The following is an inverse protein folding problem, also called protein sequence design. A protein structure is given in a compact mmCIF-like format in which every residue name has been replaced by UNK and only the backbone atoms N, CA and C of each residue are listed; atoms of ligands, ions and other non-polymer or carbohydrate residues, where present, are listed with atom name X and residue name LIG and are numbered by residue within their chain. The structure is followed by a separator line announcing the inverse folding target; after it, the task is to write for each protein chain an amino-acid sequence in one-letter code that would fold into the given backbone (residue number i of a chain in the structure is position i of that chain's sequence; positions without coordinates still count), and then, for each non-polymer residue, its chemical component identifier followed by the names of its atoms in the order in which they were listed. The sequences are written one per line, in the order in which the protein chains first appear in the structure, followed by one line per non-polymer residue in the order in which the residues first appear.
data_IF_819716724007
#
_entry.id   IF_819716724007
#
_cell.length_a   1.000
_cell.length_b   1.000
_cell.length_c   1.000
_cell.angle_alpha   90.00
_cell.angle_beta   90.00
_cell.angle_gamma   90.00
#
_symmetry.space_group_name_H-M   'P 1'
#
loop_
_entity.id
_entity.type
_entity.pdbx_description
1 polymer ?
#
# COMPACT_ATOMS: atom_id res chain seq x y z
N UNK A 1 -10.66 5.11 -15.27
CA UNK A 1 -10.18 4.76 -14.06
C UNK A 1 -8.89 5.04 -13.27
N UNK A 2 -9.39 5.90 -12.11
CA UNK A 2 -8.25 6.57 -11.26
C UNK A 2 -7.91 5.49 -10.48
N UNK A 3 -6.48 5.63 -10.17
CA UNK A 3 -6.04 4.49 -9.24
C UNK A 3 -4.57 5.22 -8.71
N UNK A 4 -4.40 4.41 -7.38
CA UNK A 4 -4.29 5.29 -6.52
C UNK A 4 -3.56 4.13 -5.36
N UNK A 5 -2.22 4.39 -5.04
CA UNK A 5 -1.37 3.31 -4.46
C UNK A 5 -0.61 4.44 -3.29
N UNK A 6 -1.01 3.89 -2.04
CA UNK A 6 -0.21 4.24 -0.70
C UNK A 6 -0.20 3.67 0.34
N UNK A 7 1.28 3.42 0.64
CA UNK A 7 1.71 3.27 2.15
C UNK A 7 1.48 4.22 2.98
N UNK A 8 0.49 3.23 4.22
CA UNK A 8 -0.07 4.40 4.96
C UNK A 8 0.70 4.77 6.14
N UNK A 9 1.67 3.64 6.53
CA UNK A 9 2.36 4.10 8.17
C UNK A 9 1.46 3.84 9.30
N UNK A 10 0.43 2.81 8.72
CA UNK A 10 -0.39 2.80 9.88
C UNK A 10 -1.31 4.11 10.42
N UNK A 11 -0.98 4.66 9.75
CA UNK A 11 -2.08 5.94 10.10
C UNK A 11 -0.80 7.27 11.03
N UNK A 12 0.05 7.12 11.34
CA UNK A 12 0.76 7.58 11.91
C UNK A 12 1.03 9.28 11.41
N UNK A 13 0.71 10.20 12.10
CA UNK A 13 0.69 11.93 11.89
C UNK A 13 2.32 11.95 11.60
N UNK A 14 2.46 13.01 10.59
CA UNK A 14 3.96 13.04 10.09
C UNK A 14 3.76 14.22 9.49
N UNK A 15 5.60 14.82 10.12
CA UNK A 15 5.04 17.01 9.40
C UNK A 15 4.64 16.92 8.69
N UNK A 16 3.73 17.90 8.68
CA UNK A 16 3.22 18.54 6.99
C UNK A 16 4.51 19.16 6.34
N UNK A 17 5.58 19.79 6.68
CA UNK A 17 6.77 20.39 6.17
C UNK A 17 8.12 19.92 6.91
N UNK A 18 9.27 20.04 6.07
CA UNK A 18 10.68 19.28 6.32
C UNK A 18 10.89 19.77 7.90
N UNK A 19 11.38 19.14 8.89
CA UNK A 19 11.66 19.15 10.26
C UNK A 19 12.75 20.22 10.69
N UNK A 20 13.42 20.88 9.65
CA UNK A 20 14.81 21.91 9.81
C UNK A 20 13.45 23.72 9.23
N UNK A 21 12.63 23.27 9.03
CA UNK A 21 11.59 24.61 8.96
C UNK A 21 10.94 25.20 10.53
N UNK A 22 10.64 26.39 10.16
CA UNK A 22 9.75 26.74 11.20
C UNK A 22 8.56 26.35 11.62
N UNK A 23 8.10 25.38 12.26
CA UNK A 23 6.53 24.64 12.43
C UNK A 23 7.01 23.45 12.35
N UNK A 24 7.54 22.27 12.15
CA UNK A 24 8.24 21.20 11.54
C UNK A 24 8.35 20.84 12.88
N UNK A 25 6.98 19.78 13.18
CA UNK A 25 7.13 19.32 14.44
C UNK A 25 7.38 17.84 14.32
N UNK A 26 8.05 17.09 15.91
CA UNK A 26 9.10 16.18 15.34
C UNK A 26 8.00 14.85 15.17
N UNK A 27 8.17 14.02 14.42
CA UNK A 27 6.95 13.03 14.46
C UNK A 27 6.64 12.41 15.37
N UNK A 28 5.69 12.05 15.97
CA UNK A 28 4.89 11.39 16.85
C UNK A 28 5.73 10.22 16.66
N UNK A 29 6.06 9.64 18.19
CA UNK A 29 6.88 8.06 18.21
C UNK A 29 5.48 7.15 17.12
N UNK A 30 5.51 6.62 16.08
CA UNK A 30 4.65 6.00 15.35
C UNK A 30 4.31 4.61 15.89
N UNK A 31 4.88 3.57 17.20
CA UNK A 31 4.58 2.92 18.01
C UNK A 31 3.50 3.25 19.05
N UNK A 32 3.47 4.38 19.05
CA UNK A 32 2.29 4.61 20.58
C UNK A 32 1.50 4.66 20.39
N UNK A 33 0.68 4.31 21.65
CA UNK A 33 -1.05 4.19 21.49
C UNK A 33 -1.88 5.35 21.05
N UNK A 34 -2.83 5.84 20.43
CA UNK A 34 -3.04 6.79 20.37
C UNK A 34 -5.02 6.53 20.65
N UNK A 35 -5.87 7.56 21.14
CA UNK A 35 -7.17 7.32 21.19
C UNK A 35 -8.14 6.78 19.82
N UNK A 36 -9.12 6.49 19.76
CA UNK A 36 -9.94 5.53 19.02
C UNK A 36 -10.48 7.39 17.34
N UNK A 37 -10.65 8.00 18.62
CA UNK A 37 -11.42 9.63 17.95
C UNK A 37 -10.35 10.26 17.27
N UNK A 38 -8.91 10.18 17.66
CA UNK A 38 -8.19 11.12 16.96
C UNK A 38 -7.56 9.66 15.67
N UNK A 39 -7.20 8.56 16.01
CA UNK A 39 -7.19 7.78 14.79
C UNK A 39 -7.98 8.01 13.85
N UNK A 40 -9.44 8.10 14.26
CA UNK A 40 -10.28 8.42 13.47
C UNK A 40 -10.30 9.58 12.29
N UNK A 41 -9.75 10.74 13.41
CA UNK A 41 -9.58 12.16 12.69
C UNK A 41 -8.81 12.15 11.98
N UNK A 42 -7.96 11.21 12.11
CA UNK A 42 -6.71 11.44 10.84
C UNK A 42 -6.82 10.89 9.64
N UNK A 43 -7.49 9.79 9.97
CA UNK A 43 -7.90 9.26 8.48
C UNK A 43 -8.92 9.56 7.70
N UNK A 44 -9.89 10.49 8.59
CA UNK A 44 -10.92 11.18 7.77
C UNK A 44 -10.92 12.54 7.09
N UNK A 45 -9.34 12.74 7.69
CA UNK A 45 -9.14 14.38 6.96
C UNK A 45 -7.96 13.78 6.06
N UNK A 46 -7.15 12.48 5.91
CA UNK A 46 -6.85 11.85 4.34
C UNK A 46 -7.32 11.58 3.59
N UNK A 47 -8.44 10.97 3.83
CA UNK A 47 -9.30 9.75 3.08
C UNK A 47 -10.31 10.98 2.30
N UNK A 48 -10.35 12.31 2.63
CA UNK A 48 -11.46 13.42 2.25
C UNK A 48 -10.50 14.19 0.91
N UNK A 49 -8.99 13.66 0.74
CA UNK A 49 -8.25 14.31 -0.24
C UNK A 49 -7.87 13.12 -1.18
N UNK A 50 -8.26 12.25 -0.66
CA UNK A 50 -7.97 10.57 -1.63
C UNK A 50 -8.66 10.69 -2.82
N UNK A 51 -8.24 10.78 -3.53
CA UNK A 51 -8.77 10.96 -5.47
C UNK A 51 -8.25 8.65 -5.72
N UNK A 52 -9.09 8.18 -6.23
CA UNK A 52 -9.38 6.91 -6.64
C UNK A 52 -10.61 6.03 -6.78
N UNK A 53 -10.87 5.55 -7.82
CA UNK A 53 -11.49 4.22 -7.91
C UNK A 53 -11.13 2.91 -7.57
N UNK A 54 -9.94 2.52 -7.89
CA UNK A 54 -9.17 1.55 -6.84
C UNK A 54 -8.05 2.23 -6.08
N UNK A 55 -7.65 1.21 -4.82
CA UNK A 55 -6.82 2.10 -4.36
C UNK A 55 -6.30 0.82 -3.24
N UNK A 56 -5.03 0.82 -3.65
CA UNK A 56 -4.09 0.41 -2.80
C UNK A 56 -3.30 0.78 -1.29
N UNK A 57 -3.65 -0.26 -0.57
CA UNK A 57 -3.17 0.16 0.75
C UNK A 57 -2.06 -0.53 1.43
N UNK A 58 -0.84 -0.10 1.90
CA UNK A 58 0.03 -0.74 2.30
C UNK A 58 0.34 -0.20 3.72
N UNK A 59 0.90 -1.34 4.49
CA UNK A 59 1.29 -0.98 5.91
C UNK A 59 -0.34 -0.49 6.81
N UNK A 60 -1.35 -1.36 6.87
CA UNK A 60 -2.76 -1.16 7.01
C UNK A 60 -2.97 -1.74 8.20
N UNK A 61 -3.09 -1.02 9.57
CA UNK A 61 -3.74 -1.92 11.15
C UNK A 61 -5.06 -2.33 10.99
N UNK A 62 -5.09 -3.94 11.50
CA UNK A 62 -6.12 -4.11 11.86
C UNK A 62 -6.69 -3.98 13.44
N UNK A 63 -7.08 -3.34 14.45
CA UNK A 63 -7.65 -3.80 15.80
C UNK A 63 -6.11 -3.53 16.82
N UNK A 64 -5.15 -2.56 15.98
CA UNK A 64 -3.50 -1.80 16.65
C UNK A 64 -4.01 -1.04 17.64
N UNK A 65 -2.99 -1.02 18.34
CA UNK A 65 -3.37 0.14 20.01
C UNK A 65 -2.73 1.47 19.24
N UNK A 66 -1.67 1.36 18.51
CA UNK A 66 -1.45 2.21 17.86
C UNK A 66 -2.10 3.16 16.92
N UNK A 67 -2.91 2.53 16.25
CA UNK A 67 -3.48 2.72 15.27
C UNK A 67 -5.10 3.34 16.10
N UNK A 68 -5.49 3.38 17.26
CA UNK A 68 -6.79 3.55 18.23
C UNK A 68 -7.49 2.36 18.24
N UNK A 69 -7.25 1.14 17.61
CA UNK A 69 -7.43 -0.26 17.32
C UNK A 69 -8.55 -0.09 16.86
N UNK A 70 -8.79 0.54 15.27
CA UNK A 70 -9.66 0.77 14.03
C UNK A 70 -9.26 -0.93 13.12
N UNK A 71 -10.13 -0.43 12.28
CA UNK A 71 -10.22 -1.86 11.25
C UNK A 71 -9.48 -0.51 10.27
N UNK A 72 -8.37 0.03 9.39
CA UNK A 72 -7.99 1.00 8.90
C UNK A 72 -8.71 0.62 7.10
N UNK A 73 -8.66 -0.47 6.95
CA UNK A 73 -9.19 -0.97 5.27
C UNK A 73 -11.08 -0.75 5.40
N UNK A 74 -11.44 -1.10 6.32
CA UNK A 74 -12.77 -0.80 6.64
C UNK A 74 -13.22 0.44 6.79
N UNK A 75 -12.36 0.84 7.26
CA UNK A 75 -13.32 2.78 7.58
C UNK A 75 -12.92 3.42 6.16
N UNK A 76 -11.67 3.10 5.98
CA UNK A 76 -11.41 3.99 4.38
C UNK A 76 -12.11 3.76 3.24
N UNK A 77 -12.46 2.66 3.47
CA UNK A 77 -13.72 2.09 2.42
C UNK A 77 -15.11 2.70 2.59
N UNK A 78 -15.59 3.06 3.77
CA UNK A 78 -16.40 3.26 4.08
C UNK A 78 -16.37 5.07 4.01
N UNK A 79 -15.33 6.05 4.11
CA UNK A 79 -15.56 7.18 3.89
C UNK A 79 -15.39 7.44 2.21
N UNK A 80 -15.21 6.46 1.47
CA UNK A 80 -14.76 6.69 0.27
C UNK A 80 -16.62 6.32 -0.45
N UNK A 81 -17.37 6.16 0.32
CA UNK A 81 -19.12 5.87 -0.01
C UNK A 81 -19.41 4.15 -0.18
N UNK A 82 -18.63 3.44 1.14
CA UNK A 82 -19.30 2.40 0.89
C UNK A 82 -18.51 0.93 -0.13
N UNK A 83 -17.17 1.68 -0.55
CA UNK A 83 -16.60 0.90 -1.44
C UNK A 83 -16.54 -0.61 -1.33
N UNK A 84 -16.32 -1.44 -2.10
CA UNK A 84 -15.99 -3.21 -1.86
C UNK A 84 -14.37 -3.08 -1.47
N UNK A 85 -13.77 -3.41 -0.62
CA UNK A 85 -12.66 -3.69 -0.10
C UNK A 85 -12.06 -5.26 0.37
N UNK A 86 -10.65 -5.29 0.35
CA UNK A 86 -10.23 -6.88 0.76
C UNK A 86 -9.05 -6.65 1.91
N UNK A 87 -8.66 -7.20 2.55
CA UNK A 87 -7.72 -6.70 4.04
C UNK A 87 -6.90 -8.35 3.52
N UNK A 88 -5.65 -8.61 3.81
CA UNK A 88 -4.81 -9.84 3.55
C UNK A 88 -3.68 -9.25 4.95
N UNK A 89 -4.07 -9.79 5.83
CA UNK A 89 -3.03 -9.29 6.89
C UNK A 89 -1.72 -10.35 6.62
N UNK A 90 -0.69 -9.97 7.06
CA UNK A 90 0.61 -10.67 6.76
C UNK A 90 1.34 -11.47 8.00
N UNK A 91 1.13 -9.81 9.44
CA UNK A 91 1.41 -10.71 10.52
C UNK A 91 0.45 -10.58 11.32
N UNK A 92 0.31 -11.17 12.64
CA UNK A 92 -0.62 -11.31 13.46
C UNK A 92 0.56 -10.74 14.79
N UNK A 93 -0.30 -9.98 15.51
CA UNK A 93 0.34 -8.78 16.33
C UNK A 93 0.78 -7.43 15.84
N UNK A 94 1.82 -6.94 16.81
CA UNK A 94 2.35 -5.31 16.25
C UNK A 94 3.72 -5.44 15.37
N UNK A 95 4.23 -5.06 14.36
CA UNK A 95 5.48 -5.29 13.68
C UNK A 95 6.55 -4.13 14.30
N UNK A 96 7.30 -4.35 14.63
CA UNK A 96 8.12 -4.14 16.04
C UNK A 96 8.19 -4.17 17.62
N UNK A 97 7.15 -5.04 18.08
CA UNK A 97 6.67 -5.68 19.43
C UNK A 97 6.70 -7.14 19.21
N UNK A 98 5.89 -7.36 19.89
CA UNK A 98 5.28 -9.09 19.50
C UNK A 98 4.87 -9.04 18.24
N UNK A 99 4.93 -10.29 17.89
CA UNK A 99 4.20 -10.62 16.21
C UNK A 99 4.63 -12.34 15.77
N UNK A 100 3.44 -12.81 14.89
CA UNK A 100 3.96 -13.86 14.41
C UNK A 100 3.71 -13.71 13.18
N UNK A 101 4.25 -14.90 11.92
CA UNK A 101 3.69 -14.79 11.18
C UNK A 101 2.12 -15.43 10.65
N UNK A 102 1.23 -15.33 9.61
CA UNK A 102 0.22 -16.07 9.65
C UNK A 102 0.49 -17.70 9.21
N UNK A 103 -0.26 -18.66 10.15
CA UNK A 103 -0.70 -19.96 9.59
C UNK A 103 -1.01 -20.09 8.28
N UNK A 104 -1.04 -21.16 7.52
CA UNK A 104 -1.79 -21.14 6.62
C UNK A 104 -3.09 -21.35 6.32
N UNK A 105 -3.31 -21.86 7.37
CA UNK A 105 -5.36 -21.71 7.91
C UNK A 105 -5.82 -20.28 8.44
N UNK A 106 -4.77 -19.19 8.50
CA UNK A 106 -5.19 -17.72 8.58
C UNK A 106 -4.78 -17.07 7.05
N UNK A 107 -4.73 -17.74 5.67
CA UNK A 107 -4.18 -17.38 4.66
C UNK A 107 -5.40 -17.07 4.05
N UNK A 108 -6.64 -16.41 4.94
CA UNK A 108 -7.82 -15.55 4.02
C UNK A 108 -7.67 -14.11 3.61
N UNK A 109 -8.81 -13.87 2.87
CA UNK A 109 -8.83 -12.49 2.64
C UNK A 109 -10.11 -11.95 3.39
N UNK A 110 -9.90 -11.48 4.19
CA UNK A 110 -11.12 -10.66 4.99
C UNK A 110 -11.49 -9.56 3.96
N UNK A 111 -13.32 -9.77 3.76
CA UNK A 111 -13.59 -8.59 2.67
C UNK A 111 -15.39 -8.08 3.31
N UNK A 112 -15.92 -7.39 2.62
CA UNK A 112 -17.06 -6.81 3.14
C UNK A 112 -18.07 -8.12 3.15
N UNK A 113 -18.01 -9.07 2.11
CA UNK A 113 -18.88 -9.74 2.22
C UNK A 113 -18.38 -11.57 2.73
N UNK A 114 -17.43 -11.10 3.34
CA UNK A 114 -16.91 -12.50 3.99
C UNK A 114 -15.62 -11.79 4.99
N UNK A 115 -16.34 -11.41 6.36
CA UNK A 115 -15.56 -11.15 7.46
C UNK A 115 -14.66 -11.96 8.26
N UNK A 116 -13.44 -11.76 8.57
CA UNK A 116 -13.11 -12.72 9.54
C UNK A 116 -13.09 -12.81 10.94
N UNK A 117 -13.17 -14.11 11.64
CA UNK A 117 -13.60 -14.40 12.86
C UNK A 117 -12.18 -14.52 13.67
N UNK A 118 -11.19 -13.88 13.13
CA UNK A 118 -9.85 -13.54 13.87
C UNK A 118 -10.30 -12.12 14.77
N UNK A 119 -10.55 -12.20 16.12
CA UNK A 119 -10.21 -10.95 17.20
C UNK A 119 -8.67 -10.41 17.35
N UNK A 120 -7.63 -11.55 17.07
CA UNK A 120 -6.13 -10.74 16.98
C UNK A 120 -6.07 -9.50 16.41
N UNK A 121 -5.32 -8.90 16.85
CA UNK A 121 -4.76 -7.59 16.19
C UNK A 121 -3.66 -8.09 15.03
N UNK A 122 -3.79 -7.69 13.90
CA UNK A 122 -3.14 -7.62 13.01
C UNK A 122 -2.62 -6.59 12.08
N UNK A 123 -1.94 -6.87 11.03
CA UNK A 123 -0.98 -5.74 10.19
C UNK A 123 -1.12 -6.27 8.77
N UNK A 124 -1.29 -5.51 7.56
CA UNK A 124 -0.98 -6.31 6.34
C UNK A 124 -1.04 -5.22 5.62
N UNK A 125 -2.03 -5.35 4.21
CA UNK A 125 -2.19 -4.66 2.84
C UNK A 125 -3.78 -4.62 3.00
N UNK A 126 -4.02 -3.97 2.35
CA UNK A 126 -5.68 -3.85 1.75
C UNK A 126 -5.92 -3.30 0.30
N UNK A 127 -7.17 -3.72 -0.52
CA UNK A 127 -7.42 -3.06 -1.86
C UNK A 127 -8.90 -2.61 -1.77
N UNK A 128 -8.95 -1.71 -1.87
CA UNK A 128 -10.36 -0.61 -1.88
C UNK A 128 -10.83 -0.43 -3.45
N UNK A 129 -11.79 -1.33 -3.86
CA UNK A 129 -12.83 -0.42 -5.28
C UNK A 129 -14.26 -0.15 -5.05
N UNK A 130 -14.31 1.14 -5.71
CA UNK A 130 -15.39 1.54 -5.90
C UNK A 130 -16.36 1.05 -7.56
N UNK A 131 -15.51 0.56 -8.17
CA UNK A 131 -15.59 -0.43 -9.03
C UNK A 131 -16.21 -2.29 -8.77
N UNK A 132 -17.10 -2.01 -9.31
CA UNK A 132 -17.73 -3.83 -8.82
C UNK A 132 -16.45 -5.10 -9.06
N UNK A 133 -16.46 -5.56 -7.82
CA UNK A 133 -15.44 -6.46 -8.23
C UNK A 133 -15.80 -8.04 -8.43
N UNK A 134 -15.71 -8.69 -9.64
CA UNK A 134 -15.98 -9.84 -9.72
C UNK A 134 -15.21 -11.13 -8.87
N UNK A 135 -13.75 -10.97 -8.72
CA UNK A 135 -13.16 -11.84 -8.19
C UNK A 135 -12.10 -11.12 -7.30
N UNK A 136 -11.92 -11.65 -5.79
CA UNK A 136 -10.49 -11.57 -5.04
C UNK A 136 -9.63 -12.70 -4.92
N UNK A 137 -8.32 -12.41 -5.46
CA UNK A 137 -7.21 -13.03 -5.03
C UNK A 137 -6.60 -12.95 -4.06
N UNK A 138 -5.65 -13.49 -3.65
CA UNK A 138 -4.47 -13.52 -2.64
C UNK A 138 -3.68 -14.73 -3.36
N UNK A 139 -2.07 -14.03 -2.87
CA UNK A 139 -0.85 -15.05 -3.59
C UNK A 139 -0.28 -14.77 -1.99
N UNK A 140 0.67 -15.73 -1.85
CA UNK A 140 1.76 -15.29 -0.36
C UNK A 140 2.90 -15.18 -1.48
N UNK A 141 3.49 -14.13 -1.04
CA UNK A 141 5.04 -14.02 -1.04
C UNK A 141 6.20 -14.37 -0.61
N UNK A 142 6.32 -14.89 1.13
CA UNK A 142 6.86 -15.52 1.57
C UNK A 142 7.78 -14.17 2.06
N UNK A 143 9.00 -14.10 2.89
CA UNK A 143 9.93 -13.12 3.57
C UNK A 143 11.71 -13.28 3.31
N UNK A 144 12.09 -12.98 3.35
CA UNK A 144 13.68 -12.99 3.86
C UNK A 144 13.84 -13.74 5.09
N UNK A 145 14.29 -14.48 5.34
CA UNK A 145 15.32 -15.02 6.25
C UNK A 145 16.11 -14.22 7.13
N UNK A 146 16.84 -13.18 6.90
CA UNK A 146 17.56 -12.62 7.19
C UNK A 146 16.96 -10.55 7.04
N UNK A 147 17.03 -10.25 8.00
CA UNK A 147 16.69 -8.56 8.12
C UNK A 147 17.79 -7.99 7.13
N UNK A 148 17.91 -6.89 7.59
CA UNK A 148 18.59 -5.75 7.14
C UNK A 148 18.48 -4.12 8.68
N UNK A 149 20.19 -3.63 9.14
CA UNK A 149 19.77 -2.40 9.00
C UNK A 149 19.40 -1.26 8.50
N UNK A 150 18.53 -1.15 9.03
CA UNK A 150 17.46 0.38 8.07
C UNK A 150 18.01 1.70 9.00
N UNK A 151 18.35 3.07 8.56
CA UNK A 151 18.38 4.10 8.92
C UNK A 151 17.42 4.70 9.02
N UNK A 152 16.79 4.56 9.94
CA UNK A 152 15.81 5.21 10.98
C UNK A 152 16.10 6.89 11.36
N UNK A 153 15.00 7.53 10.59
CA UNK A 153 15.47 8.97 11.12
C UNK A 153 14.80 9.44 12.57
N UNK A 154 15.29 9.75 13.59
CA UNK A 154 15.57 9.72 14.81
C UNK A 154 15.49 11.83 15.05
N UNK A 155 14.78 12.02 16.09
CA UNK A 155 15.30 13.37 17.08
C UNK A 155 16.43 14.10 16.91
N UNK A 156 16.79 12.83 17.26
CA UNK A 156 19.01 12.91 17.48
C UNK A 156 19.60 12.81 16.38
N UNK A 157 19.24 12.85 15.01
CA UNK A 157 20.13 12.00 13.73
C UNK A 157 19.16 10.65 13.25
N UNK A 158 19.91 9.91 12.33
CA UNK A 158 19.81 8.86 11.44
C UNK A 158 20.46 7.58 12.43
N UNK A 159 19.41 6.47 13.17
CA UNK A 159 20.03 5.71 13.83
C UNK A 159 20.08 4.43 12.81
N UNK A 160 21.31 3.46 13.03
CA UNK A 160 20.72 1.68 12.44
C UNK A 160 19.85 0.81 13.36
N UNK A 161 19.26 0.37 12.64
CA UNK A 161 17.98 -0.39 13.22
C UNK A 161 17.80 -1.82 12.55
N UNK A 162 17.76 -2.82 13.12
CA UNK A 162 18.23 -3.97 12.47
C UNK A 162 16.79 -4.28 12.79
N UNK A 163 16.11 -4.47 11.36
CA UNK A 163 14.80 -4.96 11.07
C UNK A 163 14.55 -6.42 10.42
N UNK A 164 13.58 -7.12 11.08
CA UNK A 164 13.36 -8.45 10.45
C UNK A 164 12.42 -8.36 9.38
N UNK A 165 12.62 -9.20 7.83
CA UNK A 165 11.46 -8.47 6.94
C UNK A 165 10.48 -9.72 7.69
N UNK A 166 9.01 -8.76 6.81
CA UNK A 166 8.25 -9.47 7.49
C UNK A 166 7.82 -10.48 6.39
N UNK A 167 6.74 -10.91 6.45
CA UNK A 167 5.50 -11.90 4.94
C UNK A 167 5.22 -11.27 4.37
N UNK A 168 4.81 -11.17 3.18
CA UNK A 168 4.70 -10.28 2.35
C UNK A 168 3.44 -10.68 1.55
N UNK A 169 2.48 -10.56 0.88
CA UNK A 169 1.40 -10.54 0.14
C UNK A 169 0.80 -10.06 -0.97
N UNK A 170 0.51 -10.26 -1.89
CA UNK A 170 -0.05 -9.29 -2.96
C UNK A 170 -1.97 -9.88 -3.20
N UNK A 171 -2.61 -9.05 -2.91
CA UNK A 171 -4.14 -8.74 -3.63
C UNK A 171 -4.35 -8.60 -4.76
N UNK A 172 -5.41 -9.19 -5.44
CA UNK A 172 -5.92 -8.98 -6.65
C UNK A 172 -7.37 -8.86 -6.85
N UNK A 173 -7.86 -8.21 -7.74
CA UNK A 173 -9.31 -7.81 -7.72
C UNK A 173 -9.52 -7.92 -9.50
N UNK A 174 -10.43 -8.93 -9.73
CA UNK A 174 -10.91 -8.94 -11.03
C UNK A 174 -11.95 -7.90 -11.15
N UNK A 175 -11.78 -6.45 -11.66
CA UNK A 175 -13.03 -5.38 -11.92
C UNK A 175 -13.73 -5.95 -13.11
N UNK A 176 -15.20 -5.60 -13.00
CA UNK A 176 -16.30 -5.34 -13.83
C UNK A 176 -15.70 -4.96 -14.76
N UNK A 177 -15.02 -3.75 -15.33
CA UNK A 177 -14.65 -2.75 -16.15
C UNK A 177 -13.78 -3.59 -17.21
N UNK A 178 -12.96 -4.71 -17.04
CA UNK A 178 -12.18 -5.75 -17.75
C UNK A 178 -10.99 -5.41 -17.15
N UNK A 179 -10.42 -4.77 -15.66
CA UNK A 179 -9.06 -4.62 -15.53
C UNK A 179 -9.34 -5.68 -14.54
N UNK A 180 -7.60 -6.23 -14.22
CA UNK A 180 -7.28 -6.85 -12.99
C UNK A 180 -6.44 -5.85 -12.31
N UNK A 181 -6.39 -5.35 -11.02
CA UNK A 181 -5.31 -4.48 -10.26
C UNK A 181 -5.29 -5.06 -8.94
N UNK A 182 -3.85 -4.98 -8.82
CA UNK A 182 -3.39 -5.59 -7.58
C UNK A 182 -2.28 -5.16 -6.66
N UNK A 183 -2.61 -5.21 -4.97
CA UNK A 183 -1.83 -4.37 -4.62
C UNK A 183 -0.75 -5.58 -3.70
N UNK A 184 0.51 -4.47 -3.67
CA UNK A 184 1.53 -5.59 -2.65
C UNK A 184 2.38 -4.57 -1.95
N UNK A 185 3.22 -5.05 -1.01
CA UNK A 185 3.99 -4.59 -0.25
C UNK A 185 5.07 -5.38 -0.71
N UNK A 186 6.26 -5.24 -0.78
CA UNK A 186 7.38 -5.91 -1.08
C UNK A 186 8.32 -5.93 0.06
N UNK A 187 9.19 -7.07 -0.04
CA UNK A 187 10.01 -6.74 0.97
C UNK A 187 11.49 -5.45 0.76
N UNK A 188 11.90 -5.27 2.02
CA UNK A 188 12.99 -4.25 1.72
C UNK A 188 14.34 -4.43 1.51
N UNK A 189 14.34 -5.94 1.53
CA UNK A 189 15.70 -6.70 1.61
C UNK A 189 16.16 -7.12 -0.29
N UNK A 190 17.47 -6.39 -0.72
CA UNK A 190 17.46 -6.42 -2.12
C UNK A 190 17.42 -8.23 -2.31
N UNK A 191 17.03 -8.40 -3.87
CA UNK A 191 17.28 -9.49 -4.76
C UNK A 191 15.82 -10.60 -4.14
N UNK A 192 15.60 -10.14 -3.04
CA UNK A 192 13.63 -10.38 -2.48
C UNK A 192 12.74 -10.00 -2.95
N UNK A 193 13.02 -8.64 -2.82
CA UNK A 193 11.91 -7.71 -3.56
C UNK A 193 11.94 -8.30 -4.82
N UNK A 194 12.65 -8.18 -5.91
CA UNK A 194 12.98 -8.01 -7.38
C UNK A 194 12.33 -9.69 -7.20
N UNK A 195 12.53 -10.75 -6.74
CA UNK A 195 12.02 -12.40 -6.55
C UNK A 195 10.16 -12.31 -6.62
N UNK A 196 10.13 -11.41 -5.43
CA UNK A 196 8.89 -11.16 -4.78
C UNK A 196 8.09 -10.74 -6.69
N UNK A 197 8.64 -9.39 -7.03
CA UNK A 197 8.10 -8.69 -7.88
C UNK A 197 7.76 -9.63 -9.43
N UNK A 198 8.77 -10.70 -9.40
CA UNK A 198 8.68 -11.58 -10.79
C UNK A 198 7.78 -12.59 -10.10
N UNK A 199 7.71 -12.93 -8.98
CA UNK A 199 6.36 -13.88 -8.51
C UNK A 199 4.80 -13.03 -8.87
N UNK A 200 4.59 -11.94 -8.06
CA UNK A 200 3.77 -11.00 -8.45
C UNK A 200 3.28 -11.31 -10.03
N UNK A 201 3.69 -10.58 -11.13
CA UNK A 201 3.84 -10.65 -11.88
C UNK A 201 3.60 -12.10 -13.00
N UNK A 202 4.18 -12.83 -12.72
CA UNK A 202 3.73 -14.33 -13.05
C UNK A 202 2.40 -14.90 -12.51
N UNK A 203 1.84 -14.26 -11.67
CA UNK A 203 0.70 -14.93 -11.34
C UNK A 203 -0.30 -14.03 -11.79
N UNK A 204 -0.20 -12.40 -11.79
CA UNK A 204 -1.16 -11.75 -12.74
C UNK A 204 -1.48 -11.86 -14.31
N UNK A 205 -0.50 -12.32 -15.09
CA UNK A 205 -0.38 -12.88 -16.22
C UNK A 205 -1.10 -14.12 -16.58
N UNK A 206 -1.35 -14.45 -15.28
CA UNK A 206 -2.54 -16.06 -15.67
C UNK A 206 -4.49 -14.97 -15.58
N UNK A 207 -4.01 -14.14 -14.89
CA UNK A 207 -5.64 -13.60 -14.87
C UNK A 207 -6.33 -12.84 -16.04
N UNK A 208 -7.84 -12.90 -15.89
CA UNK A 208 -8.23 -12.08 -17.19
C UNK A 208 -8.16 -10.15 -17.27
N UNK A 209 -8.16 -9.88 -18.50
CA UNK A 209 -8.61 -8.17 -18.29
C UNK A 209 -6.85 -7.28 -18.30
N UNK A 210 -6.82 -6.65 -18.59
CA UNK A 210 -5.41 -5.35 -18.64
C UNK A 210 -5.07 -5.30 -17.25
N UNK A 211 -4.09 -5.68 -16.76
CA UNK A 211 -3.56 -5.95 -15.64
C UNK A 211 -2.51 -4.43 -14.81
N UNK A 212 -3.13 -4.17 -13.66
CA UNK A 212 -2.32 -2.93 -13.25
C UNK A 212 -1.49 -3.42 -11.82
N UNK A 213 -0.25 -3.29 -11.68
CA UNK A 213 0.13 -4.02 -10.29
C UNK A 213 0.72 -2.25 -9.53
N UNK A 214 0.19 -1.99 -8.05
CA UNK A 214 0.32 -1.37 -7.30
C UNK A 214 0.67 -1.33 -6.07
N UNK A 215 1.82 -0.63 -5.60
CA UNK A 215 2.01 -0.95 -4.16
C UNK A 215 3.55 -0.32 -3.78
N UNK A 216 3.93 -0.18 -2.51
CA UNK A 216 5.41 0.13 -2.40
C UNK A 216 6.54 -1.38 -2.47
N UNK A 217 6.96 -1.36 -3.76
CA UNK A 217 7.84 -1.96 -3.65
C UNK A 217 9.30 -2.15 -3.28
N UNK A 218 9.46 -1.50 -2.66
CA UNK A 218 11.04 -1.31 -2.03
C UNK A 218 12.20 -1.46 -2.88
N UNK A 219 11.84 -0.60 -4.41
CA UNK A 219 13.31 -0.71 -5.71
C UNK A 219 13.19 0.72 -6.24
N UNK A 220 14.14 1.06 -5.53
CA UNK A 220 14.06 2.56 -5.69
C UNK A 220 14.73 2.80 -7.52
N UNK A 221 15.12 4.17 -8.22
CA UNK A 221 15.81 4.40 -9.21
C UNK A 221 14.87 3.59 -10.55
N UNK A 222 13.97 3.58 -10.09
CA UNK A 222 13.15 2.76 -11.90
C UNK A 222 13.44 1.40 -11.79
N UNK A 223 14.18 0.75 -10.87
CA UNK A 223 14.27 -0.85 -10.45
C UNK A 223 13.56 -1.71 -11.64
N UNK A 224 12.26 -1.54 -10.78
CA UNK A 224 11.37 -2.36 -11.11
C UNK A 224 11.30 -2.45 -12.89
N UNK A 225 11.42 -1.39 -13.74
CA UNK A 225 11.36 -1.55 -15.11
C UNK A 225 12.55 -1.87 -15.80
N UNK A 226 13.12 -1.75 -15.15
CA UNK A 226 14.46 -2.19 -15.60
C UNK A 226 14.50 -3.92 -15.25
N UNK A 227 13.92 -5.01 -14.21
CA UNK A 227 14.43 -5.71 -14.07
C UNK A 227 12.65 -6.59 -14.81
N UNK A 228 12.21 -6.11 -15.62
CA UNK A 228 11.02 -6.36 -15.59
C UNK A 228 9.95 -5.87 -17.27
N UNK A 229 9.27 -6.33 -17.63
CA UNK A 229 8.75 -5.93 -19.04
C UNK A 229 7.79 -4.52 -18.90
N UNK A 230 7.15 -4.65 -17.64
CA UNK A 230 6.52 -3.90 -16.63
C UNK A 230 6.70 -2.04 -16.98
N UNK A 231 5.90 -1.49 -17.33
CA UNK A 231 6.10 -0.06 -17.05
C UNK A 231 5.46 0.45 -15.82
N UNK A 232 6.30 2.06 -15.56
CA UNK A 232 5.52 2.18 -14.12
C UNK A 232 4.70 3.78 -15.42
N UNK A 233 3.68 4.08 -14.68
CA UNK A 233 2.33 5.13 -15.30
C UNK A 233 2.74 6.39 -14.68
N UNK A 234 3.47 6.69 -13.31
CA UNK A 234 4.08 7.41 -12.94
C UNK A 234 5.25 7.19 -12.31
N UNK A 235 6.32 8.29 -12.41
CA UNK A 235 7.77 9.03 -11.97
C UNK A 235 7.78 9.75 -10.67
N UNK A 236 6.69 10.02 -10.25
CA UNK A 236 6.74 10.67 -8.85
C UNK A 236 7.54 9.96 -7.62
N UNK A 237 8.42 10.87 -7.10
CA UNK A 237 8.75 10.76 -5.81
C UNK A 237 7.93 10.58 -4.64
N UNK A 238 7.69 9.50 -3.29
CA UNK A 238 6.86 9.11 -3.04
C UNK A 238 7.44 9.35 -1.12
N UNK A 239 8.57 9.43 -1.32
CA UNK A 239 9.18 8.98 0.46
C UNK A 239 10.57 10.02 0.10
N UNK A 240 11.04 10.55 1.50
CA UNK A 240 9.65 10.88 2.11
C UNK A 240 8.41 12.20 2.21
N UNK A 241 7.39 11.61 2.67
CA UNK A 241 6.18 12.66 2.16
C UNK A 241 6.56 14.27 2.66
N UNK A 242 7.26 14.63 3.47
CA UNK A 242 7.94 15.35 4.19
C UNK A 242 8.90 16.58 3.07
N UNK A 243 9.45 16.43 1.88
CA UNK A 243 10.41 16.28 0.91
C UNK A 243 10.77 15.01 0.23
N UNK A 244 9.69 14.59 -0.42
CA UNK A 244 9.88 13.18 -1.50
C UNK A 244 11.20 13.66 -2.57
N UNK A 245 11.77 12.42 -2.31
CA UNK A 245 13.02 12.54 -3.30
C UNK A 245 13.19 11.00 -3.61
N UNK A 246 12.08 10.05 -3.50
CA UNK A 246 12.62 8.58 -4.25
C UNK A 246 11.47 8.20 -3.93
N UNK A 247 11.23 7.29 -5.28
CA UNK A 247 10.04 6.78 -5.81
C UNK A 247 10.02 5.17 -5.28
N UNK A 248 9.78 4.84 -4.32
CA UNK A 248 9.09 3.38 -3.66
C UNK A 248 7.79 2.57 -4.39
N UNK A 249 7.26 3.61 -3.90
CA UNK A 249 5.31 3.46 -4.88
C UNK A 249 5.23 3.53 -6.13
N UNK A 250 5.08 2.66 -6.86
CA UNK A 250 4.45 2.47 -8.29
C UNK A 250 3.27 1.33 -8.54
N UNK A 251 3.05 2.14 -9.59
CA UNK A 251 1.45 1.98 -10.41
C UNK A 251 2.23 1.49 -11.53
N UNK A 252 2.52 -0.19 -11.60
CA UNK A 252 2.86 -0.65 -12.82
C UNK A 252 2.04 -1.00 -13.93
N UNK A 253 2.21 -1.29 -15.13
CA UNK A 253 1.18 -1.88 -15.62
C UNK A 253 1.96 -2.44 -17.25
N UNK A 254 1.29 -3.77 -17.74
CA UNK A 254 1.74 -4.52 -18.47
C UNK A 254 1.10 -4.43 -19.92
N UNK A 255 1.79 -3.55 -21.42
CA UNK A 255 0.78 -3.59 -22.17
C UNK A 255 -0.13 -3.24 -22.86
N UNK A 256 -0.30 -1.84 -21.85
CA UNK A 256 -1.49 -0.63 -22.22
C UNK A 256 -1.73 -0.07 -23.51
N UNK A 257 -1.74 -1.06 -24.29
CA UNK A 257 -2.07 -0.53 -25.70
C UNK A 257 -3.21 0.32 -25.99
N UNK A 258 -3.33 1.33 -26.51
CA UNK A 258 -4.70 2.41 -26.67
C UNK A 258 -4.88 2.77 -25.56
N UNK A 259 -4.17 2.69 -24.42
CA UNK A 259 -4.63 3.57 -23.05
C UNK A 259 -3.71 5.22 -22.64
N UNK A 260 -5.04 5.57 -22.74
CA UNK A 260 -4.42 7.05 -22.61
C UNK A 260 -4.20 7.17 -20.78
N UNK A 261 -2.94 7.50 -20.49
CA UNK A 261 -2.35 7.95 -18.83
C UNK A 261 -2.32 9.33 -18.54
N UNK A 262 -2.58 9.74 -17.75
CA UNK A 262 -2.73 11.13 -16.73
C UNK A 262 -1.87 10.90 -15.70
N UNK A 263 -1.11 11.43 -15.32
CA UNK A 263 -0.52 11.57 -13.81
C UNK A 263 -1.51 12.87 -13.27
N UNK A 264 -1.45 12.60 -11.66
CA UNK A 264 -2.82 13.34 -10.82
C UNK A 264 -1.85 13.98 -10.04
N UNK A 265 -1.70 15.03 -9.20
CA UNK A 265 -1.10 16.11 -8.66
C UNK A 265 -1.27 15.08 -7.40
N UNK A 266 0.25 14.85 -6.50
CA UNK A 266 0.27 14.41 -5.29
C UNK A 266 -0.03 15.56 -4.32
N UNK A 267 -0.91 15.10 -2.98
CA UNK A 267 -1.15 15.71 -2.03
C UNK A 267 -0.25 15.34 -0.62
N UNK A 268 -0.23 15.50 0.50
CA UNK A 268 0.07 15.69 1.65
C UNK A 268 -0.99 15.63 2.80
N UNK A 269 -1.51 14.17 2.92
CA UNK A 269 -2.49 13.97 3.80
C UNK A 269 -2.46 14.10 5.01
N UNK A 270 -1.17 14.29 5.84
CA UNK A 270 -0.75 14.70 7.24
C UNK A 270 -0.56 13.36 8.27
N UNK A 271 -0.06 12.25 7.33
CA UNK A 271 0.21 11.29 7.96
C UNK A 271 0.48 10.36 6.87
N UNK A 272 1.61 8.88 7.20
CA UNK A 272 2.28 8.92 6.14
C UNK A 272 3.38 9.50 6.31
N UNK A 273 4.83 8.75 5.94
CA UNK A 273 6.00 8.91 5.27
C UNK A 273 6.40 9.25 4.14
N UNK A 274 5.01 8.26 3.45
CA UNK A 274 4.54 8.48 1.99
C UNK A 274 3.65 9.33 1.60
N UNK A 275 3.85 9.81 0.32
CA UNK A 275 3.08 10.22 -0.20
C UNK A 275 2.05 9.44 -1.42
N UNK A 276 0.99 9.46 -1.15
CA UNK A 276 0.10 8.34 -2.25
C UNK A 276 0.13 9.13 -3.68
N UNK A 277 0.28 7.86 -4.49
CA UNK A 277 0.32 8.36 -5.86
C UNK A 277 -0.54 7.66 -6.90
N UNK A 278 -0.70 8.38 -7.64
CA UNK A 278 -2.27 8.58 -8.57
C UNK A 278 -2.02 8.45 -9.79
N UNK A 279 -2.93 7.85 -10.86
CA UNK A 279 -2.77 7.98 -12.10
C UNK A 279 -4.56 8.06 -12.33
N UNK A 280 -5.03 8.50 -13.66
CA UNK A 280 -6.04 8.52 -14.25
C UNK A 280 -5.60 7.54 -15.68
N UNK A 281 -6.52 6.30 -15.34
CA UNK A 281 -6.50 5.35 -16.94
C UNK A 281 -7.49 4.99 -17.67
N UNK A 282 -7.67 5.86 -18.80
CA UNK A 282 -8.78 5.56 -19.85
C UNK A 282 -8.73 4.34 -20.98
N UNK A 283 -9.23 3.90 -21.48
CA UNK A 283 -9.32 3.21 -22.71
C UNK A 283 -9.67 3.67 -23.76
N UNK A 284 -9.21 4.31 -24.81
CA UNK A 284 -9.50 4.56 -26.10
C UNK A 284 -9.95 3.76 -26.91
N UNK A 285 -11.30 3.87 -26.80
CA UNK A 285 -11.98 2.61 -27.81
C UNK A 285 -11.81 2.78 -29.43
N UNK A 286 -11.39 4.32 -29.36
CA UNK A 286 -11.19 4.29 -31.26
C UNK A 286 -9.93 3.63 -31.93
N UNK A 287 -9.45 2.62 -31.12
CA UNK A 287 -7.85 1.92 -31.28
C UNK A 287 -8.58 0.66 -31.79
N UNK A 288 -9.63 -0.10 -31.68
CA UNK A 288 -9.99 -1.08 -31.79
C UNK A 288 -11.02 -1.33 -32.99
N UNK A 289 -10.70 -0.94 -34.29
CA UNK A 289 -11.87 -1.01 -35.31
C UNK A 289 -10.11 -1.27 -36.29
#
# INVERSE_FOLDING_TARGET
MKVTSWNLLHGAATPSAPVNEPGGAEPANPGAPISPELARDLLQRASASLVGEVIGLQEVDRHQPRSGGLHQVQILAADLGGAEWAFAPTVIGTPGEEWRPNTQAEHHLETNSSPTSLSERSYGIGLISKIPVLKWHRLELGRSIIGLPLAVPTSKGVRPLYVKDEPRVAIAAELANGFTVAVTHLSFVPMVNIYQLRKVQKWLAKMPGEKILIGDLNLPFGIPEKVSSWKSLTHDASYPSWGAKVQFDYILAQNLNGVQITSMAQFHPGISDHLPISVEVAINHRLQK
#
